data_IF_334822357157
#
_entry.id   IF_334822357157
#
_cell.length_a   1.000
_cell.length_b   1.000
_cell.length_c   1.000
_cell.angle_alpha   90.00
_cell.angle_beta   90.00
_cell.angle_gamma   90.00
#
_symmetry.space_group_name_H-M   'P 1'
#
loop_
_entity.id
_entity.type
_entity.pdbx_description
1 polymer ?
#
# COMPACT_ATOMS: atom_id res chain seq x y z
N UNK A 1 -20.70 28.35 -29.68
CA UNK A 1 -19.90 27.12 -30.25
C UNK A 1 -18.62 27.79 -30.51
N UNK A 2 -17.85 27.92 -29.54
CA UNK A 2 -16.32 27.95 -29.71
C UNK A 2 -15.86 27.17 -30.38
N UNK A 3 -15.04 27.52 -31.53
CA UNK A 3 -14.19 26.86 -32.62
C UNK A 3 -13.15 26.85 -32.01
N UNK A 4 -12.42 25.84 -31.66
CA UNK A 4 -10.79 25.73 -31.76
C UNK A 4 -10.17 25.28 -32.61
N UNK A 5 -9.81 25.71 -33.46
CA UNK A 5 -8.95 26.10 -34.32
C UNK A 5 -7.67 24.64 -34.24
N UNK A 6 -6.90 25.21 -33.04
CA UNK A 6 -5.73 25.12 -32.58
C UNK A 6 -5.11 24.68 -31.35
N UNK A 7 -5.49 23.42 -30.93
CA UNK A 7 -4.99 22.72 -29.80
C UNK A 7 -3.81 22.69 -28.86
N UNK A 8 -3.02 23.06 -30.59
CA UNK A 8 -1.54 23.02 -30.13
C UNK A 8 -0.66 23.98 -29.35
N UNK A 9 -1.58 25.06 -29.35
CA UNK A 9 -1.03 26.22 -29.12
C UNK A 9 -0.46 26.42 -27.57
N UNK A 10 -0.90 25.40 -26.74
CA UNK A 10 -0.06 25.42 -25.25
C UNK A 10 0.42 24.45 -25.61
N UNK A 11 1.32 23.77 -26.20
CA UNK A 11 2.07 22.47 -26.45
C UNK A 11 3.54 22.81 -27.25
N UNK A 12 3.71 24.57 -27.44
CA UNK A 12 4.74 24.38 -28.64
C UNK A 12 6.08 24.80 -27.78
N UNK A 13 6.34 24.67 -26.87
CA UNK A 13 7.87 25.17 -25.81
C UNK A 13 6.90 24.62 -24.53
N UNK A 14 8.50 23.90 -23.89
CA UNK A 14 8.38 23.13 -22.26
C UNK A 14 7.85 24.14 -21.10
N UNK A 15 8.57 25.47 -21.48
CA UNK A 15 7.68 26.08 -19.97
C UNK A 15 6.62 26.30 -20.31
N UNK A 16 5.61 26.73 -21.34
CA UNK A 16 4.17 26.89 -20.90
C UNK A 16 3.58 25.47 -20.99
N UNK A 17 4.18 24.08 -21.42
CA UNK A 17 3.52 22.76 -21.01
C UNK A 17 3.93 22.94 -19.73
N UNK A 18 4.53 23.20 -19.00
CA UNK A 18 4.91 23.47 -16.98
C UNK A 18 3.35 24.55 -16.54
N UNK A 19 3.29 25.51 -16.91
CA UNK A 19 2.80 26.37 -16.78
C UNK A 19 1.37 25.97 -16.77
N UNK A 20 0.59 25.30 -17.69
CA UNK A 20 -0.70 24.87 -17.86
C UNK A 20 -0.73 23.29 -17.53
N UNK A 21 0.55 22.67 -17.00
CA UNK A 21 0.14 21.08 -16.31
C UNK A 21 -1.00 20.91 -15.23
N UNK A 22 -1.76 20.28 -15.70
CA UNK A 22 -3.05 20.05 -14.79
C UNK A 22 -2.83 18.99 -13.15
N UNK A 23 -1.68 18.43 -13.14
CA UNK A 23 -1.48 17.33 -12.35
C UNK A 23 0.03 17.54 -12.15
N UNK A 24 0.71 17.17 -10.88
CA UNK A 24 2.25 17.37 -10.35
C UNK A 24 2.26 16.23 -9.34
N UNK A 25 3.49 15.69 -9.09
CA UNK A 25 3.65 14.66 -8.92
C UNK A 25 4.65 15.41 -7.49
N UNK A 26 4.66 14.98 -6.14
CA UNK A 26 5.53 15.42 -4.93
C UNK A 26 5.56 14.87 -4.34
N UNK A 27 7.19 14.83 -3.55
CA UNK A 27 7.94 13.96 -3.01
C UNK A 27 6.87 13.40 -1.23
N UNK A 28 6.49 14.83 -0.97
CA UNK A 28 5.43 14.28 0.01
C UNK A 28 3.96 13.52 -0.31
N UNK A 29 4.09 13.29 -1.20
CA UNK A 29 2.80 12.29 -1.30
C UNK A 29 3.19 11.07 -1.87
N UNK A 30 4.55 10.49 -2.12
CA UNK A 30 5.13 9.31 -2.20
C UNK A 30 5.19 8.39 -1.03
N UNK A 31 4.32 6.85 -0.51
CA UNK A 31 5.02 6.38 0.50
C UNK A 31 5.71 4.84 0.20
N UNK A 32 6.59 4.94 0.75
CA UNK A 32 7.49 3.77 0.49
C UNK A 32 7.27 2.79 1.28
N UNK A 33 7.16 1.55 1.02
CA UNK A 33 6.65 -0.43 1.26
C UNK A 33 8.21 -0.71 1.66
N UNK A 34 8.03 -0.89 2.82
CA UNK A 34 8.95 -1.56 3.76
C UNK A 34 9.28 -2.60 4.47
N UNK A 35 9.77 -3.95 4.09
CA UNK A 35 9.55 -5.47 4.64
C UNK A 35 10.66 -5.54 5.75
N UNK A 36 10.22 -5.74 7.24
CA UNK A 36 10.61 -6.14 8.45
C UNK A 36 10.37 -7.44 8.77
N UNK A 37 11.76 -8.29 8.83
CA UNK A 37 11.72 -9.89 9.08
C UNK A 37 11.90 -9.79 10.90
N UNK A 38 11.55 -10.75 11.04
CA UNK A 38 12.08 -10.81 12.73
C UNK A 38 13.36 -11.70 12.93
N UNK A 39 13.93 -12.34 11.80
CA UNK A 39 15.03 -12.55 12.28
C UNK A 39 16.30 -11.75 12.43
N UNK A 40 17.27 -12.06 12.56
CA UNK A 40 18.49 -11.00 12.88
C UNK A 40 19.93 -10.98 11.92
N UNK A 41 20.24 -10.29 11.44
CA UNK A 41 21.49 -9.45 10.60
C UNK A 41 20.86 -9.93 9.49
N UNK A 42 19.94 -9.20 9.22
CA UNK A 42 19.39 -9.69 7.33
C UNK A 42 19.24 -8.81 6.49
N UNK A 43 19.89 -8.61 5.42
CA UNK A 43 19.60 -7.71 4.01
C UNK A 43 18.88 -8.91 2.95
N UNK A 44 18.21 -9.44 2.85
CA UNK A 44 17.47 -9.94 1.54
C UNK A 44 17.07 -9.35 0.15
N UNK A 45 17.47 -9.04 -0.47
CA UNK A 45 16.91 -8.28 -1.89
C UNK A 45 15.82 -10.16 -2.00
N UNK A 46 14.89 -8.92 -2.38
CA UNK A 46 13.90 -10.25 -3.16
C UNK A 46 13.94 -9.99 -4.79
N UNK A 47 14.21 -11.33 -5.42
CA UNK A 47 14.79 -11.67 -6.75
C UNK A 47 13.86 -11.04 -7.92
N UNK A 48 12.79 -11.05 -7.67
CA UNK A 48 11.35 -10.49 -8.28
C UNK A 48 11.26 -9.10 -8.23
N UNK A 49 11.41 -8.35 -7.60
CA UNK A 49 11.63 -6.82 -7.29
C UNK A 49 13.00 -6.45 -7.10
N UNK A 50 14.18 -6.22 -8.04
CA UNK A 50 15.33 -5.93 -8.03
C UNK A 50 15.55 -4.67 -7.29
N UNK A 51 16.11 -3.91 -6.25
CA UNK A 51 16.66 -2.99 -5.57
C UNK A 51 15.68 -3.21 -4.14
N UNK A 52 15.04 -4.52 -4.25
CA UNK A 52 13.93 -4.11 -3.26
C UNK A 52 14.04 -5.41 -2.44
N UNK A 53 14.64 -5.42 -0.57
CA UNK A 53 15.27 -5.74 0.47
C UNK A 53 14.22 -6.18 1.83
N UNK A 54 13.88 -7.04 2.02
CA UNK A 54 13.64 -7.63 3.02
C UNK A 54 14.59 -7.34 4.15
N UNK A 55 14.61 -6.86 5.55
CA UNK A 55 15.32 -6.10 6.74
C UNK A 55 15.15 -6.62 7.96
N UNK A 56 16.10 -6.91 8.75
CA UNK A 56 15.76 -7.22 10.04
C UNK A 56 15.99 -6.01 10.70
N UNK A 57 15.37 -5.78 11.82
CA UNK A 57 15.22 -4.83 12.60
C UNK A 57 16.19 -3.55 13.29
N UNK A 58 18.15 -4.80 13.43
CA UNK A 58 18.96 -4.22 13.06
C UNK A 58 19.71 -3.33 11.97
N UNK A 59 19.03 -3.37 10.76
CA UNK A 59 19.17 -2.86 9.46
C UNK A 59 18.48 -2.32 9.31
N UNK A 60 16.82 -1.66 9.16
CA UNK A 60 15.77 -1.29 8.64
C UNK A 60 16.06 -0.25 8.86
N UNK A 61 16.80 0.30 10.03
CA UNK A 61 17.01 1.83 10.26
C UNK A 61 17.79 2.75 9.34
N UNK A 62 19.16 1.83 8.42
CA UNK A 62 19.72 1.99 6.86
C UNK A 62 18.67 3.14 5.89
N UNK A 63 17.85 1.88 5.73
CA UNK A 63 16.91 1.75 4.25
C UNK A 63 15.99 2.76 4.98
N UNK A 64 15.57 2.76 5.81
CA UNK A 64 14.54 4.43 6.24
C UNK A 64 14.96 5.68 6.33
N UNK A 65 16.80 5.25 7.02
CA UNK A 65 17.32 7.08 6.78
C UNK A 65 17.94 7.19 4.95
N UNK A 66 17.88 6.52 4.22
CA UNK A 66 17.96 6.44 2.74
C UNK A 66 16.81 7.14 2.10
N UNK A 67 15.17 6.67 3.01
CA UNK A 67 14.29 7.29 2.23
C UNK A 67 13.55 8.86 2.85
N UNK A 68 13.95 8.74 3.78
CA UNK A 68 13.92 10.22 4.90
C UNK A 68 15.20 11.09 3.98
N UNK A 69 16.29 11.11 3.69
CA UNK A 69 17.30 11.97 2.93
C UNK A 69 16.75 12.21 2.07
N UNK A 70 16.32 11.67 1.19
CA UNK A 70 15.57 12.10 0.04
C UNK A 70 13.92 12.60 -0.56
N UNK A 71 13.89 12.32 0.85
CA UNK A 71 12.22 13.77 1.62
C UNK A 71 11.21 12.47 1.61
N UNK A 72 11.35 12.00 1.70
CA UNK A 72 10.22 10.43 1.62
C UNK A 72 9.36 10.96 3.34
N UNK A 73 8.20 11.02 3.09
CA UNK A 73 7.18 11.34 4.70
C UNK A 73 6.12 10.50 4.85
N UNK A 74 6.35 9.70 4.42
CA UNK A 74 5.49 8.64 4.63
C UNK A 74 6.26 6.84 4.06
N UNK A 75 6.26 5.70 5.11
CA UNK A 75 6.77 4.26 4.83
C UNK A 75 4.75 3.56 5.15
N UNK A 76 5.01 2.68 4.30
CA UNK A 76 4.19 1.35 4.53
C UNK A 76 4.69 0.26 4.97
N UNK A 77 4.21 -0.49 6.00
CA UNK A 77 4.94 -1.51 6.82
C UNK A 77 4.61 -2.59 6.54
N UNK A 78 5.38 -3.35 6.03
CA UNK A 78 4.77 -5.08 6.26
C UNK A 78 5.78 -5.70 7.18
N UNK A 79 5.57 -6.98 7.82
CA UNK A 79 6.09 -7.68 8.79
C UNK A 79 6.73 -9.22 8.46
N UNK A 80 7.46 -9.82 8.47
CA UNK A 80 7.78 -11.23 8.24
C UNK A 80 7.97 -12.05 9.64
N UNK A 81 7.01 -12.74 10.28
CA UNK A 81 7.53 -13.53 11.46
C UNK A 81 8.24 -14.47 11.13
N UNK A 82 9.00 -14.78 11.89
CA UNK A 82 9.69 -16.27 11.60
C UNK A 82 8.74 -17.54 12.06
N UNK A 83 7.65 -17.08 13.43
CA UNK A 83 6.43 -17.93 13.28
C UNK A 83 5.41 -17.94 12.86
N UNK A 84 4.66 -18.91 12.01
CA UNK A 84 3.41 -18.85 11.64
C UNK A 84 2.52 -20.00 12.09
N UNK A 85 1.26 -19.79 12.58
CA UNK A 85 -0.13 -20.47 13.19
C UNK A 85 -1.23 -20.25 12.13
N UNK A 86 -2.02 -21.09 12.64
CA UNK A 86 -3.47 -21.22 11.77
C UNK A 86 -4.08 -19.77 12.32
N UNK A 87 -3.87 -19.13 13.21
CA UNK A 87 -4.50 -17.89 13.82
C UNK A 87 -4.09 -16.79 13.21
N UNK A 88 -2.69 -16.14 13.13
CA UNK A 88 -1.97 -15.62 12.56
C UNK A 88 -1.70 -14.81 14.27
N UNK A 89 -0.95 -15.11 15.15
CA UNK A 89 -0.84 -14.97 16.55
C UNK A 89 -0.35 -13.62 16.29
N UNK A 90 0.94 -13.91 15.34
CA UNK A 90 2.08 -13.02 15.70
C UNK A 90 1.74 -11.66 15.29
N UNK A 91 0.53 -11.69 13.98
CA UNK A 91 0.08 -9.89 13.56
C UNK A 91 -0.51 -9.35 14.69
N UNK A 92 -0.89 -10.03 16.21
CA UNK A 92 -1.55 -8.90 17.01
C UNK A 92 -0.87 -9.31 18.43
N UNK A 93 0.41 -9.43 18.38
CA UNK A 93 1.24 -9.63 19.29
C UNK A 93 1.74 -8.09 19.52
N UNK A 94 2.06 -7.75 20.79
CA UNK A 94 2.43 -5.79 21.18
C UNK A 94 4.17 -6.68 21.37
N UNK A 95 4.77 -7.30 21.02
CA UNK A 95 5.73 -7.64 20.88
C UNK A 95 6.71 -8.20 19.75
N UNK A 96 5.65 -8.63 18.53
CA UNK A 96 5.46 -9.07 17.60
C UNK A 96 6.89 -8.21 16.47
N UNK A 97 6.95 -8.35 15.52
CA UNK A 97 7.97 -7.62 14.56
C UNK A 97 7.37 -6.09 14.29
N UNK A 98 6.17 -6.05 13.67
CA UNK A 98 5.53 -4.84 13.21
C UNK A 98 6.08 -4.21 14.67
N UNK A 99 5.38 -4.09 15.66
CA UNK A 99 5.27 -3.45 17.01
C UNK A 99 6.69 -3.35 17.27
N UNK A 100 7.56 -4.00 16.89
CA UNK A 100 9.10 -4.08 17.20
C UNK A 100 9.43 -2.46 16.57
N UNK A 101 9.27 -3.03 15.13
CA UNK A 101 9.90 -1.97 14.19
C UNK A 101 9.13 -0.85 13.90
N UNK A 102 8.08 -0.30 14.37
CA UNK A 102 7.58 1.16 14.20
C UNK A 102 8.05 1.58 15.91
N UNK A 103 8.16 1.26 16.92
CA UNK A 103 8.75 1.56 18.26
C UNK A 103 10.15 2.28 17.92
N UNK A 104 11.19 1.40 17.36
CA UNK A 104 12.66 1.37 16.62
C UNK A 104 12.95 2.77 15.43
N UNK A 105 11.56 2.79 15.09
CA UNK A 105 11.30 4.03 13.28
C UNK A 105 11.07 5.26 14.05
N UNK A 106 9.98 5.15 15.29
CA UNK A 106 9.39 6.24 16.10
C UNK A 106 10.31 6.64 16.44
N UNK A 107 11.31 6.40 17.02
CA UNK A 107 12.24 6.65 18.27
C UNK A 107 13.68 7.58 17.20
N UNK A 108 14.13 6.73 16.30
CA UNK A 108 14.78 7.64 15.64
C UNK A 108 14.00 8.42 14.54
N UNK A 109 12.92 8.08 14.30
CA UNK A 109 12.25 9.23 13.14
C UNK A 109 11.04 9.67 13.64
N UNK A 110 10.88 10.44 14.54
CA UNK A 110 9.62 10.62 15.15
C UNK A 110 8.66 11.59 14.23
N UNK A 111 8.56 12.11 13.27
CA UNK A 111 8.20 12.60 12.21
C UNK A 111 7.59 12.25 11.08
N UNK A 112 8.58 10.56 11.04
CA UNK A 112 8.36 10.06 9.59
C UNK A 112 6.56 9.10 10.08
N UNK A 113 5.51 9.57 9.13
CA UNK A 113 4.60 8.65 9.13
C UNK A 113 4.77 7.03 8.64
N UNK A 114 3.70 6.30 9.45
CA UNK A 114 4.01 4.63 9.59
C UNK A 114 2.55 4.52 9.36
N UNK A 115 2.57 4.24 8.17
CA UNK A 115 0.90 3.63 7.62
C UNK A 115 1.49 2.14 8.12
N UNK A 116 0.56 1.37 8.74
CA UNK A 116 0.80 -0.02 9.26
C UNK A 116 -0.16 -1.07 8.41
N UNK A 117 0.38 -1.68 7.55
CA UNK A 117 -0.87 -2.68 6.91
C UNK A 117 -1.36 -3.72 7.88
N UNK A 118 -2.49 -4.12 7.92
CA UNK A 118 -2.90 -5.32 8.68
C UNK A 118 -3.90 -6.49 7.87
N UNK A 119 -2.90 -7.57 7.55
CA UNK A 119 -3.48 -8.82 7.94
C UNK A 119 -3.05 -9.63 8.21
N UNK A 120 -3.96 -10.56 7.83
CA UNK A 120 -3.01 -12.22 8.62
C UNK A 120 -2.23 -12.83 7.28
N UNK A 121 -2.47 -12.39 6.18
CA UNK A 121 -1.59 -13.53 5.54
C UNK A 121 -0.17 -13.69 5.84
N UNK A 122 0.64 -12.51 5.99
CA UNK A 122 1.43 -13.07 6.65
C UNK A 122 2.04 -13.73 7.71
N UNK A 123 0.90 -13.65 8.24
CA UNK A 123 1.35 -14.39 9.85
C UNK A 123 0.82 -15.76 9.56
N UNK A 124 -0.29 -16.46 9.01
CA UNK A 124 -0.94 -17.13 9.14
C UNK A 124 -0.17 -18.56 8.15
N UNK A 125 -0.31 -19.86 8.51
CA UNK A 125 0.21 -21.09 7.98
C UNK A 125 0.03 -21.37 6.58
N UNK A 126 -1.51 -21.35 6.89
CA UNK A 126 -2.13 -21.36 5.40
C UNK A 126 -2.02 -20.18 4.62
N UNK A 127 -1.07 -19.12 5.01
CA UNK A 127 -1.34 -17.87 4.00
C UNK A 127 -2.86 -17.01 3.44
N UNK A 128 -3.89 -17.16 4.08
CA UNK A 128 -5.03 -16.31 3.56
C UNK A 128 -5.10 -15.51 4.73
N UNK A 129 -5.97 -14.44 4.31
CA UNK A 129 -5.98 -13.25 4.89
C UNK A 129 -6.90 -12.80 6.29
N UNK A 130 -7.73 -14.08 6.10
CA UNK A 130 -8.66 -14.55 7.62
C UNK A 130 -8.58 -15.91 7.47
N UNK A 131 -9.01 -16.44 8.84
CA UNK A 131 -9.33 -17.43 9.56
C UNK A 131 -10.05 -18.98 8.50
N UNK A 132 -9.24 -19.86 8.41
CA UNK A 132 -10.04 -20.97 7.74
C UNK A 132 -10.31 -21.89 8.38
N UNK A 133 -11.64 -22.62 8.19
CA UNK A 133 -12.17 -23.70 8.93
C UNK A 133 -12.90 -24.48 7.25
N UNK A 134 -12.51 -25.99 7.09
CA UNK A 134 -12.58 -26.79 6.30
C UNK A 134 -12.77 -25.88 4.82
N UNK A 135 -11.52 -25.65 4.63
CA UNK A 135 -11.42 -25.04 3.00
C UNK A 135 -11.89 -23.64 2.94
N UNK A 136 -12.90 -22.80 4.15
CA UNK A 136 -13.82 -21.46 4.02
C UNK A 136 -13.11 -20.88 4.63
N UNK A 137 -13.04 -19.49 4.14
CA UNK A 137 -12.72 -18.21 5.17
C UNK A 137 -14.20 -17.88 5.65
N UNK A 138 -13.06 -17.52 7.04
CA UNK A 138 -14.48 -17.34 7.89
C UNK A 138 -14.36 -16.08 8.32
N UNK A 139 -15.44 -15.13 7.92
CA UNK A 139 -15.03 -13.39 7.63
C UNK A 139 -15.25 -12.63 9.25
N UNK A 140 -16.74 -13.22 9.63
CA UNK A 140 -17.00 -12.42 11.49
C UNK A 140 -15.75 -12.97 12.46
N UNK A 141 -15.14 -13.79 12.12
CA UNK A 141 -14.59 -14.38 13.11
C UNK A 141 -12.88 -13.99 13.20
N UNK A 142 -12.63 -13.39 11.73
CA UNK A 142 -11.59 -12.71 11.66
C UNK A 142 -11.90 -11.75 11.85
N UNK A 143 -13.02 -10.33 11.66
CA UNK A 143 -12.50 -9.13 12.76
C UNK A 143 -12.11 -8.67 13.74
N UNK A 144 -12.35 -9.86 14.61
CA UNK A 144 -11.61 -9.39 16.44
C UNK A 144 -10.13 -9.78 16.10
N UNK A 145 -9.62 -10.32 15.32
CA UNK A 145 -8.05 -10.58 15.19
C UNK A 145 -7.43 -8.93 14.75
N UNK A 146 -8.26 -8.45 13.22
CA UNK A 146 -7.86 -7.50 12.84
C UNK A 146 -7.73 -6.58 13.67
N UNK A 147 -9.19 -6.14 14.44
CA UNK A 147 -9.27 -5.37 15.25
C UNK A 147 -8.17 -5.22 16.67
N UNK A 148 -7.26 -6.17 16.92
CA UNK A 148 -6.33 -6.38 18.16
C UNK A 148 -5.05 -6.30 17.05
N UNK A 149 -4.90 -6.66 16.00
CA UNK A 149 -3.48 -6.01 15.49
C UNK A 149 -3.67 -4.95 15.27
N UNK A 150 -5.23 -3.67 14.76
CA UNK A 150 -4.81 -2.30 14.52
C UNK A 150 -4.38 -1.73 15.86
N UNK A 151 -4.76 -2.60 16.90
CA UNK A 151 -4.61 -1.67 18.41
C UNK A 151 -3.48 -2.06 18.81
N UNK A 152 -2.92 -3.12 19.01
CA UNK A 152 -1.21 -3.11 18.76
C UNK A 152 -0.25 -1.95 17.68
N UNK A 153 -0.95 -2.43 16.85
CA UNK A 153 0.39 -1.40 15.95
C UNK A 153 -0.03 0.01 16.47
N UNK A 154 -1.28 0.60 16.71
CA UNK A 154 -1.53 1.98 16.92
C UNK A 154 -1.18 2.55 18.03
N UNK A 155 -0.75 1.44 19.09
CA UNK A 155 0.01 1.50 20.96
C UNK A 155 1.46 1.51 20.31
N UNK A 156 1.98 1.15 19.48
CA UNK A 156 3.17 0.77 19.09
C UNK A 156 3.32 2.22 18.42
N UNK A 157 2.92 2.77 17.94
CA UNK A 157 3.07 4.49 17.00
C UNK A 157 2.93 4.53 15.98
N UNK A 158 1.78 3.54 15.01
CA UNK A 158 1.41 3.97 13.40
C UNK A 158 0.91 4.65 13.98
N UNK A 159 0.86 5.89 13.14
CA UNK A 159 0.33 6.72 12.28
C UNK A 159 -1.01 6.50 11.52
N UNK A 160 -0.79 5.39 10.67
CA UNK A 160 -1.92 5.42 9.97
C UNK A 160 -2.36 3.63 9.92
N UNK A 161 -3.26 2.92 10.20
CA UNK A 161 -4.08 1.87 10.26
C UNK A 161 -4.86 1.12 8.73
N UNK A 162 -3.84 0.33 8.31
CA UNK A 162 -4.46 -0.20 6.75
C UNK A 162 -4.80 -1.64 6.35
N UNK A 163 -6.17 -1.86 7.20
CA UNK A 163 -6.60 -3.05 6.58
C UNK A 163 -6.94 -3.82 4.91
N UNK A 164 -6.04 -4.41 4.90
CA UNK A 164 -5.55 -4.97 3.39
C UNK A 164 -6.35 -6.44 3.37
N UNK A 165 -6.56 -6.88 4.27
CA UNK A 165 -7.75 -8.31 4.53
C UNK A 165 -8.77 -8.71 3.42
N UNK A 166 -9.77 -7.34 3.15
CA UNK A 166 -10.82 -7.51 2.44
C UNK A 166 -11.74 -8.34 2.92
N UNK A 167 -12.16 -8.51 4.45
CA UNK A 167 -13.06 -9.12 5.17
C UNK A 167 -14.35 -7.61 5.37
N UNK A 168 -15.29 -8.17 5.16
CA UNK A 168 -16.48 -7.44 4.90
C UNK A 168 -16.69 -7.29 7.05
N UNK A 169 -16.91 -5.70 6.71
CA UNK A 169 -17.19 -5.05 8.27
C UNK A 169 -15.80 -4.34 8.81
N UNK A 170 -14.87 -5.12 8.37
CA UNK A 170 -13.47 -4.50 9.11
C UNK A 170 -13.13 -3.64 9.78
N UNK A 171 -13.76 -2.68 8.70
CA UNK A 171 -13.39 -0.81 9.34
C UNK A 171 -13.87 -0.57 10.08
N UNK A 172 -15.25 -0.90 10.32
CA UNK A 172 -16.06 -0.59 11.52
C UNK A 172 -15.51 -1.68 12.35
N UNK A 173 -14.75 -2.71 12.54
CA UNK A 173 -14.23 -3.40 14.02
C UNK A 173 -13.31 -3.05 13.83
N UNK A 174 -12.49 -2.45 13.39
CA UNK A 174 -11.09 -1.56 13.64
C UNK A 174 -11.44 -0.42 14.34
N UNK A 175 -12.23 0.28 13.88
CA UNK A 175 -12.70 1.99 14.57
C UNK A 175 -13.08 1.61 15.62
N UNK A 176 -14.56 0.62 15.50
CA UNK A 176 -14.62 0.84 16.82
C UNK A 176 -13.59 0.12 17.86
N UNK A 177 -12.82 -0.97 17.88
CA UNK A 177 -11.71 -1.14 18.62
C UNK A 177 -10.70 -0.23 19.37
N UNK A 178 -10.12 0.67 18.16
CA UNK A 178 -9.48 1.79 18.15
C UNK A 178 -10.41 3.05 19.06
N UNK A 179 -11.32 2.91 19.09
CA UNK A 179 -11.92 4.24 19.98
C UNK A 179 -12.48 3.63 21.29
N UNK A 180 -12.49 2.49 21.34
CA UNK A 180 -12.84 1.80 22.92
C UNK A 180 -11.16 1.79 23.59
N UNK A 181 -9.89 1.78 22.72
CA UNK A 181 -8.57 1.42 23.07
C UNK A 181 -8.10 3.43 23.61
N UNK A 182 -9.47 4.27 23.01
CA UNK A 182 -8.96 5.72 23.51
C UNK A 182 -8.06 6.38 21.96
N UNK A 183 -8.11 5.68 21.28
CA UNK A 183 -7.05 5.72 19.85
C UNK A 183 -7.88 6.16 18.77
N UNK A 184 -9.09 7.28 19.38
CA UNK A 184 -10.15 7.78 18.55
C UNK A 184 -9.44 8.72 17.27
N UNK A 185 -8.13 9.42 17.56
CA UNK A 185 -7.58 10.10 16.19
C UNK A 185 -6.48 9.57 15.39
N UNK A 186 -6.12 7.97 14.98
CA UNK A 186 -5.89 7.65 14.56
C UNK A 186 -6.48 6.85 13.07
N UNK A 187 -6.13 7.50 11.97
CA UNK A 187 -6.76 7.45 10.91
C UNK A 187 -6.58 5.99 10.20
N UNK A 188 -8.38 5.81 9.67
CA UNK A 188 -7.99 4.17 8.96
C UNK A 188 -8.03 4.93 7.30
N UNK A 189 -7.10 3.49 6.37
CA UNK A 189 -6.68 4.00 5.42
C UNK A 189 -7.00 2.61 4.66
N UNK A 190 -8.46 2.08 4.45
CA UNK A 190 -9.01 0.98 4.30
C UNK A 190 -8.08 0.49 2.28
N UNK A 191 -8.04 -0.53 2.47
CA UNK A 191 -7.67 -1.54 0.85
C UNK A 191 -9.29 -1.55 -0.01
N UNK A 192 -9.97 -0.56 0.25
CA UNK A 192 -11.46 -0.54 -0.58
C UNK A 192 -11.32 -0.67 -1.37
N UNK A 193 -10.47 -0.43 -2.64
CA UNK A 193 -10.95 -0.72 -4.07
C UNK A 193 -9.25 -2.30 -4.03
N UNK A 194 -9.27 -3.17 -3.80
CA UNK A 194 -8.59 -4.22 -3.96
C UNK A 194 -9.00 -5.44 -4.91
N UNK A 195 -8.27 -5.66 -5.88
CA UNK A 195 -8.87 -6.86 -6.82
C UNK A 195 -7.99 -8.19 -6.73
N UNK A 196 -8.40 -9.26 -6.83
CA UNK A 196 -7.78 -10.70 -6.85
C UNK A 196 -6.70 -10.37 -8.16
N UNK A 197 -5.50 -10.01 -8.60
CA UNK A 197 -4.88 -9.76 -9.33
C UNK A 197 -3.57 -10.32 -9.19
N UNK A 198 -2.89 -11.03 -10.99
CA UNK A 198 -2.24 -11.47 -10.99
C UNK A 198 -0.79 -10.46 -10.74
N UNK A 199 -0.51 -9.30 -10.86
CA UNK A 199 0.13 -8.48 -10.53
C UNK A 199 0.94 -8.22 -8.89
N UNK A 200 0.48 -9.64 -8.02
CA UNK A 200 0.86 -9.61 -6.80
C UNK A 200 1.87 -10.77 -6.92
N UNK A 201 2.06 -11.52 -7.70
CA UNK A 201 3.55 -12.17 -7.46
C UNK A 201 4.44 -11.72 -6.90
N UNK A 202 5.10 -11.17 -7.38
CA UNK A 202 6.61 -10.42 -6.72
C UNK A 202 5.72 -10.08 -5.29
N UNK A 203 4.84 -10.11 -4.66
CA UNK A 203 4.67 -9.41 -3.33
C UNK A 203 5.03 -10.80 -2.06
N UNK A 204 4.33 -11.80 -2.99
CA UNK A 204 3.89 -12.98 -2.37
C UNK A 204 5.09 -13.45 -2.30
N UNK A 205 6.19 -13.48 -2.42
CA UNK A 205 7.43 -13.86 -2.53
C UNK A 205 8.31 -12.88 -1.45
N UNK A 206 8.18 -11.32 -1.58
CA UNK A 206 8.66 -10.76 -0.77
C UNK A 206 8.06 -10.66 0.60
N UNK A 207 6.66 -11.32 0.87
CA UNK A 207 6.28 -11.31 1.99
C UNK A 207 5.77 -12.76 2.65
N UNK A 208 6.32 -14.03 1.89
CA UNK A 208 5.97 -15.19 2.15
C UNK A 208 4.76 -15.48 2.41
N UNK A 209 4.13 -14.72 1.37
CA UNK A 209 2.23 -15.04 1.86
C UNK A 209 1.67 -15.91 0.71
N UNK A 210 2.10 -16.47 0.30
CA UNK A 210 1.01 -17.09 -1.17
C UNK A 210 0.71 -17.78 -0.44
N UNK A 211 -0.85 -17.86 -0.62
CA UNK A 211 -1.88 -19.23 -0.35
C UNK A 211 -1.90 -20.45 -0.43
N UNK A 212 -1.44 -21.57 0.85
CA UNK A 212 -1.47 -22.43 0.44
C UNK A 212 -2.20 -23.57 0.16
N UNK A 213 -3.45 -22.79 -0.37
CA UNK A 213 -4.71 -23.62 -1.22
C UNK A 213 -5.49 -22.58 -1.94
N UNK A 214 -6.21 -22.99 -2.62
CA UNK A 214 -7.28 -22.16 -3.54
C UNK A 214 -6.50 -20.89 -3.89
N UNK A 215 -7.32 -19.89 -4.13
CA UNK A 215 -7.33 -18.69 -4.36
C UNK A 215 -7.55 -17.12 -3.43
N UNK A 216 -7.45 -16.35 -3.87
CA UNK A 216 -8.26 -15.16 -2.95
C UNK A 216 -9.51 -14.60 -3.59
N UNK A 217 -10.34 -15.03 -4.48
CA UNK A 217 -11.43 -14.19 -5.01
C UNK A 217 -12.66 -14.64 -4.32
N UNK A 218 -12.69 -15.28 -3.11
CA UNK A 218 -13.85 -15.63 -2.14
C UNK A 218 -13.96 -14.10 -1.23
N UNK A 219 -13.07 -13.24 -1.54
CA UNK A 219 -12.30 -11.77 -0.42
C UNK A 219 -11.97 -10.92 -1.54
N UNK A 220 -10.86 -11.05 -2.61
CA UNK A 220 -10.65 -10.07 -3.32
C UNK A 220 -11.44 -9.93 -4.30
N UNK A 221 -12.10 -8.42 -5.19
CA UNK A 221 -12.89 -8.28 -5.96
C UNK A 221 -11.99 -9.05 -7.38
N UNK A 222 -13.29 -9.21 -8.44
CA UNK A 222 -13.24 -9.16 -9.23
C UNK A 222 -12.74 -8.69 -10.21
N UNK A 223 -11.47 -8.98 -10.98
CA UNK A 223 -10.73 -7.46 -11.96
C UNK A 223 -12.05 -7.36 -12.90
N UNK A 224 -12.73 -7.55 -13.15
CA UNK A 224 -13.96 -7.23 -14.56
C UNK A 224 -14.94 -6.47 -13.46
N UNK A 225 -15.00 -5.97 -12.21
CA UNK A 225 -16.06 -5.17 -11.69
C UNK A 225 -15.51 -4.47 -11.24
N UNK A 226 -15.25 -3.37 -11.97
CA UNK A 226 -15.40 -2.21 -11.34
C UNK A 226 -16.25 -1.46 -10.97
N UNK A 227 -17.98 -2.11 -11.00
CA UNK A 227 -19.16 -1.02 -10.03
C UNK A 227 -18.41 -1.55 -9.01
N UNK A 228 -18.38 -2.48 -8.66
CA UNK A 228 -18.50 -3.36 -7.09
C UNK A 228 -17.23 -2.73 -6.10
N UNK A 229 -16.63 -2.17 -7.16
CA UNK A 229 -15.31 -1.06 -6.33
C UNK A 229 -16.04 0.04 -5.65
N UNK A 230 -16.67 0.49 -6.40
CA UNK A 230 -17.65 1.85 -5.41
C UNK A 230 -18.32 1.42 -4.78
N UNK A 231 -19.19 0.40 -4.49
CA UNK A 231 -19.72 0.19 -3.31
C UNK A 231 -18.95 -0.68 -2.06
N UNK A 232 -17.61 -1.23 -2.41
CA UNK A 232 -17.16 -1.13 -1.23
C UNK A 232 -16.40 0.17 -0.56
N UNK A 233 -15.97 0.88 -1.54
CA UNK A 233 -15.93 2.36 -1.02
C UNK A 233 -16.65 2.53 -0.31
N UNK A 234 -18.27 3.14 -0.79
CA UNK A 234 -18.87 3.71 -0.08
C UNK A 234 -19.52 2.80 1.25
N UNK A 235 -19.23 1.33 1.76
CA UNK A 235 -19.54 0.53 2.78
C UNK A 235 -17.93 1.04 4.02
N UNK A 236 -16.73 0.91 3.15
CA UNK A 236 -15.89 1.37 3.87
C UNK A 236 -15.65 2.64 4.41
N UNK A 237 -16.41 3.67 3.75
CA UNK A 237 -16.79 4.94 4.23
C UNK A 237 -17.77 5.11 5.41
N UNK A 238 -18.35 4.34 5.19
CA UNK A 238 -19.99 4.42 6.45
C UNK A 238 -19.44 3.70 7.60
N UNK A 239 -18.40 2.71 7.24
CA UNK A 239 -17.73 2.24 8.48
C UNK A 239 -16.57 2.90 9.29
N UNK A 240 -16.17 3.95 8.81
CA UNK A 240 -15.27 5.28 9.41
C UNK A 240 -14.27 5.10 9.31
N UNK A 241 -13.28 4.61 7.67
CA UNK A 241 -12.41 4.76 6.58
C UNK A 241 -12.04 6.17 6.31
N UNK A 242 -11.00 7.13 6.95
CA UNK A 242 -10.35 8.33 6.38
C UNK A 242 -9.77 8.37 5.00
N UNK A 243 -9.70 7.22 4.56
CA UNK A 243 -8.55 7.16 3.27
C UNK A 243 -8.82 6.50 2.77
N UNK A 244 -8.95 5.55 1.11
CA UNK A 244 -8.90 4.52 0.96
C UNK A 244 -7.94 4.13 -0.17
N UNK A 245 -7.60 3.00 -0.53
CA UNK A 245 -6.61 2.40 -1.37
C UNK A 245 -6.99 1.92 -2.23
N UNK A 246 -6.65 2.31 -3.52
CA UNK A 246 -6.87 1.31 -4.68
C UNK A 246 -6.23 0.45 -5.18
N UNK A 247 -5.73 -0.89 -4.76
CA UNK A 247 -4.88 -1.59 -5.52
C UNK A 247 -5.41 -3.07 -6.40
N UNK A 248 -4.58 -3.21 -7.50
CA UNK A 248 -3.63 -2.24 -8.01
C UNK A 248 -3.98 -1.46 -8.62
N UNK A 249 -3.02 -0.72 -9.24
CA UNK A 249 -3.38 1.01 -9.43
C UNK A 249 -3.16 1.37 -11.00
N UNK A 250 -1.99 0.63 -11.23
CA UNK A 250 -2.12 0.63 -13.42
C UNK A 250 -3.02 0.24 -13.64
N UNK A 251 -3.09 -0.98 -13.75
CA UNK A 251 -4.24 -1.60 -14.68
C UNK A 251 -5.43 -0.89 -13.79
N UNK A 252 -6.13 -0.11 -13.13
CA UNK A 252 -7.35 0.49 -12.49
C UNK A 252 -7.38 1.56 -12.26
N UNK A 253 -6.70 2.30 -13.20
CA UNK A 253 -6.79 3.52 -13.49
C UNK A 253 -8.05 4.60 -13.22
N UNK A 254 -9.27 3.65 -14.53
CA UNK A 254 -10.47 3.78 -14.55
C UNK A 254 -11.29 3.63 -13.64
N UNK A 255 -11.34 3.02 -12.49
CA UNK A 255 -11.87 2.58 -11.32
C UNK A 255 -11.77 3.91 -10.18
N UNK A 256 -10.48 3.89 -10.01
CA UNK A 256 -9.67 5.02 -9.39
C UNK A 256 -10.23 6.57 -9.88
N UNK A 257 -10.56 6.76 -11.44
CA UNK A 257 -10.92 8.12 -11.91
C UNK A 257 -12.67 7.80 -11.19
N UNK A 258 -13.22 6.97 -11.47
CA UNK A 258 -14.62 6.63 -10.95
C UNK A 258 -14.55 7.03 -9.29
N UNK A 259 -13.86 6.24 -8.84
CA UNK A 259 -13.79 6.76 -7.31
C UNK A 259 -13.43 8.25 -6.93
N UNK A 260 -13.09 8.89 -7.43
CA UNK A 260 -12.51 9.72 -7.18
C UNK A 260 -13.65 10.88 -7.92
N UNK A 261 -14.50 10.90 -8.97
CA UNK A 261 -15.85 11.29 -9.50
C UNK A 261 -17.19 11.47 -8.42
N UNK A 262 -17.16 10.14 -7.80
CA UNK A 262 -18.20 9.63 -6.96
C UNK A 262 -17.58 9.90 -5.37
N UNK A 263 -16.87 10.22 -4.73
CA UNK A 263 -16.40 10.19 -3.43
C UNK A 263 -15.58 11.14 -3.14
N UNK A 264 -15.61 12.03 -2.00
CA UNK A 264 -14.93 13.21 -1.26
C UNK A 264 -14.01 12.81 -0.38
N UNK A 265 -13.16 11.87 -0.89
CA UNK A 265 -12.11 10.90 0.20
C UNK A 265 -10.86 10.94 -0.82
N UNK A 266 -9.66 11.03 0.11
CA UNK A 266 -8.15 11.21 -0.10
C UNK A 266 -8.05 9.57 -0.58
N UNK A 267 -7.80 9.65 -2.23
CA UNK A 267 -7.52 7.99 -2.70
C UNK A 267 -5.88 7.98 -2.61
N UNK A 268 -5.06 6.52 -2.05
CA UNK A 268 -4.35 6.40 -2.49
C UNK A 268 -4.10 5.34 -3.35
N UNK A 269 -2.98 5.33 -4.41
CA UNK A 269 -2.83 4.62 -5.49
C UNK A 269 -1.33 3.70 -5.10
N UNK A 270 -2.15 2.55 -5.54
CA UNK A 270 -0.86 1.09 -4.57
C UNK A 270 -0.54 0.75 -6.45
N UNK A 271 1.01 1.58 -6.57
CA UNK A 271 1.80 0.88 -7.73
C UNK A 271 2.40 -0.30 -7.44
N UNK A 272 1.57 -2.00 -7.23
CA UNK A 272 2.38 -2.92 -6.84
C UNK A 272 3.54 -3.29 -7.18
N UNK A 273 3.81 -4.66 -6.72
CA UNK A 273 5.18 -5.30 -6.87
C UNK A 273 5.02 -5.27 -8.47
N UNK A 274 4.03 -6.27 -9.13
CA UNK A 274 3.92 -6.70 -10.27
C UNK A 274 4.15 -5.17 -11.52
N UNK A 275 3.79 -4.39 -10.98
CA UNK A 275 3.33 -3.34 -12.15
C UNK A 275 5.35 -2.91 -11.85
N UNK A 276 5.76 -2.80 -10.50
CA UNK A 276 7.22 -2.20 -10.46
C UNK A 276 8.21 -3.37 -10.90
N UNK A 277 7.71 -4.49 -10.96
CA UNK A 277 9.11 -5.97 -11.60
C UNK A 277 8.78 -4.98 -13.02
N UNK A 278 7.35 -5.50 -13.94
CA UNK A 278 7.35 -5.34 -14.94
C UNK A 278 8.43 -3.99 -15.86
N UNK A 279 8.48 -3.11 -14.72
CA UNK A 279 8.97 -1.66 -15.67
C UNK A 279 10.32 -2.10 -14.97
N UNK A 280 10.83 -2.40 -13.99
CA UNK A 280 12.16 -3.17 -14.19
C UNK A 280 12.62 -3.75 -15.13
N UNK A 281 12.22 -4.80 -15.09
CA UNK A 281 12.15 -5.81 -16.41
C UNK A 281 12.61 -5.27 -17.90
N UNK A 282 11.46 -5.05 -18.33
CA UNK A 282 11.69 -4.10 -19.10
C UNK A 282 13.30 -3.02 -19.30
N UNK A 283 13.67 -1.71 -18.14
CA UNK A 283 14.20 -1.42 -18.49
C UNK A 283 15.85 -1.93 -18.17
N UNK A 284 15.96 -2.79 -17.51
CA UNK A 284 17.04 -3.87 -17.85
C UNK A 284 17.49 -4.28 -18.90
N UNK A 285 16.13 -4.61 -19.69
CA UNK A 285 16.31 -5.35 -21.70
C UNK A 285 17.14 -3.83 -21.74
N UNK A 286 16.82 -2.96 -21.68
CA UNK A 286 16.94 -1.37 -22.56
C UNK A 286 15.54 -1.39 -23.50
N UNK A 287 14.31 -1.45 -23.25
CA UNK A 287 13.08 -1.40 -23.85
C UNK A 287 12.18 -0.68 -23.75
N UNK A 288 12.99 -0.24 -22.42
CA UNK A 288 11.80 1.25 -22.20
C UNK A 288 13.06 2.16 -21.62
N UNK A 289 12.81 3.17 -21.24
CA UNK A 289 13.36 4.17 -20.48
C UNK A 289 12.68 4.24 -18.84
N UNK A 290 13.42 3.70 -18.11
CA UNK A 290 12.93 3.70 -16.76
C UNK A 290 12.18 4.52 -16.05
N UNK A 291 13.05 6.04 -15.79
CA UNK A 291 12.76 7.45 -15.36
C UNK A 291 11.49 8.06 -16.41
N UNK A 292 11.20 7.60 -17.52
CA UNK A 292 10.30 8.28 -18.10
C UNK A 292 8.74 7.07 -17.56
N UNK A 293 8.88 6.39 -18.14
CA UNK A 293 7.60 5.40 -17.79
C UNK A 293 7.28 5.54 -16.16
N UNK A 294 8.13 5.47 -15.68
CA UNK A 294 7.90 5.46 -14.00
C UNK A 294 7.21 7.27 -13.96
N UNK A 295 7.69 8.06 -14.27
CA UNK A 295 7.24 9.28 -13.81
C UNK A 295 5.70 9.31 -14.15
N UNK A 296 6.08 9.22 -15.62
CA UNK A 296 4.07 9.02 -16.42
C UNK A 296 3.27 8.09 -15.53
N UNK A 297 3.38 6.86 -15.17
CA UNK A 297 2.76 6.38 -14.22
C UNK A 297 2.21 6.98 -13.02
N UNK A 298 3.25 8.08 -12.04
CA UNK A 298 3.03 8.59 -10.90
C UNK A 298 1.92 9.83 -11.53
N UNK A 299 2.55 10.48 -12.50
CA UNK A 299 1.21 11.59 -13.12
C UNK A 299 0.10 10.59 -13.53
N UNK A 300 -0.06 9.57 -14.11
CA UNK A 300 -1.03 8.78 -14.46
C UNK A 300 -2.21 8.25 -13.56
N UNK A 301 -1.19 8.36 -12.10
CA UNK A 301 -2.04 8.17 -11.02
C UNK A 301 -2.78 9.20 -10.23
N UNK A 302 -1.87 10.75 -10.43
CA UNK A 302 -2.06 11.92 -10.07
C UNK A 302 -3.58 12.23 -10.67
N UNK A 303 -3.67 11.99 -12.03
CA UNK A 303 -4.64 12.28 -12.84
C UNK A 303 -5.82 11.41 -12.98
N UNK A 304 -5.82 10.27 -12.41
CA UNK A 304 -6.12 9.59 -12.09
C UNK A 304 -7.15 9.63 -10.73
N UNK A 305 -6.94 10.78 -10.05
CA UNK A 305 -7.49 11.31 -8.39
C UNK A 305 -6.70 10.63 -7.28
N UNK A 306 -5.62 10.25 -7.85
CA UNK A 306 -4.94 9.92 -6.42
C UNK A 306 -3.97 10.76 -6.00
N UNK A 307 -4.73 11.36 -3.99
CA UNK A 307 -3.88 12.15 -3.31
C UNK A 307 -2.16 11.53 -2.78
N UNK A 308 -2.22 10.65 -2.80
CA UNK A 308 -0.52 9.74 -1.89
C UNK A 308 -0.59 8.48 -3.34
N UNK A 309 0.66 7.82 -3.17
CA UNK A 309 1.10 6.98 -3.75
C UNK A 309 2.02 6.48 -3.34
N UNK A 310 1.60 5.01 -3.27
CA UNK A 310 2.33 4.05 -2.69
C UNK A 310 2.91 3.45 -3.46
N UNK A 311 4.49 3.14 -3.99
CA UNK A 311 5.26 2.35 -5.01
C UNK A 311 6.56 2.39 -4.39
N UNK A 312 7.14 1.18 -4.77
CA UNK A 312 8.62 0.51 -4.71
C UNK A 312 9.36 1.82 -5.30
N UNK A 313 9.03 2.76 -6.29
CA UNK A 313 9.73 3.54 -7.21
C UNK A 313 10.29 5.08 -6.31
N UNK A 314 9.55 4.70 -5.12
CA UNK A 314 9.78 6.04 -4.39
C UNK A 314 11.23 6.47 -4.11
N UNK A 315 12.38 6.19 -3.44
CA UNK A 315 13.42 6.33 -3.39
C UNK A 315 14.03 7.30 -5.04
N UNK A 316 13.49 6.32 -5.83
CA UNK A 316 14.20 6.83 -7.04
C UNK A 316 13.00 8.08 -7.59
N UNK A 317 11.82 7.96 -7.67
CA UNK A 317 11.19 9.22 -7.93
C UNK A 317 11.81 10.24 -7.41
N UNK A 318 11.80 10.00 -5.97
CA UNK A 318 12.35 11.80 -4.93
C UNK A 318 13.19 12.38 -5.52
N UNK A 319 14.61 11.37 -6.18
CA UNK A 319 15.57 11.72 -6.63
C UNK A 319 15.35 12.52 -7.53
N UNK A 320 14.89 11.94 -8.67
CA UNK A 320 14.27 12.05 -10.34
C UNK A 320 13.66 13.69 -10.35
N UNK A 321 13.00 14.18 -8.87
CA UNK A 321 11.95 14.90 -8.85
C UNK A 321 12.60 16.22 -8.36
N UNK A 322 14.27 16.07 -8.13
CA UNK A 322 15.07 17.09 -7.18
C UNK A 322 16.18 17.49 -8.56
N UNK A 323 16.08 16.87 -9.48
CA UNK A 323 16.82 17.08 -10.65
C UNK A 323 16.39 17.47 -11.44
N UNK A 324 14.88 18.39 -11.44
CA UNK A 324 14.06 18.81 -12.20
C UNK A 324 13.80 20.26 -11.95
#
# INVERSE_FOLDING_TARGET
>A
MIIMDRTRRLRMNATLRDMVRENHVRVDELIYPVFVTEENDVIQEVPSMPGICQYSLDHVLEEIGRAVEVGIKGILLFGIPVHKDEVGSEAYDEKGVVCRAIRLIKDAYPELVIMADVCLCEYTSHGHCGLVKDGVILNDETLPLLAKASVAYAKAGADIIAPSDMMDKRVEAIRNALDEAGLVNIPICSYSAKFASGYYGPFRDAAHSAPGFGDRKTYQMDPANGKEALREVEEDILEGADMIIAKPALGYMDVMKEIALNFNIPIVAYNVSGEYAMVKAAAMNGWIDEKKIVMENMTGFKRAGAKMIITYHAIDVAKWLREE
#
